data_IF_643109060418
#
_entry.id   IF_643109060418
#
_cell.length_a   1.000
_cell.length_b   1.000
_cell.length_c   1.000
_cell.angle_alpha   90.00
_cell.angle_beta   90.00
_cell.angle_gamma   90.00
#
_symmetry.space_group_name_H-M   'P 1'
#
loop_
_entity.id
_entity.type
_entity.pdbx_description
1 polymer ?
#
# COMPACT_ATOMS: atom_id res chain seq x y z
N UNK A 1 -18.37 -26.28 -9.64
CA UNK A 1 -19.29 -24.93 -9.93
C UNK A 1 -18.99 -24.23 -8.90
N UNK A 2 -18.21 -23.15 -9.21
CA UNK A 2 -17.95 -21.68 -8.03
C UNK A 2 -18.95 -20.86 -8.30
N UNK A 3 -19.91 -21.01 -7.20
CA UNK A 3 -20.71 -19.84 -7.03
C UNK A 3 -20.17 -18.59 -6.97
N UNK A 4 -20.76 -18.06 -8.10
CA UNK A 4 -20.79 -16.31 -8.50
C UNK A 4 -20.62 -15.09 -6.96
N UNK A 5 -19.69 -14.66 -6.36
CA UNK A 5 -20.10 -13.85 -5.53
C UNK A 5 -20.82 -12.73 -6.18
N UNK A 6 -21.69 -13.23 -5.50
CA UNK A 6 -23.24 -12.07 -5.98
C UNK A 6 -22.73 -10.66 -5.32
N UNK A 7 -22.18 -9.51 -6.14
CA UNK A 7 -21.45 -8.23 -5.77
C UNK A 7 -22.95 -7.18 -6.21
N UNK A 8 -23.20 -6.92 -4.78
CA UNK A 8 -24.82 -6.20 -5.02
C UNK A 8 -24.50 -5.32 -6.38
N UNK A 9 -25.58 -5.56 -7.11
CA UNK A 9 -25.37 -4.47 -8.25
C UNK A 9 -25.08 -3.18 -7.41
N UNK A 10 -24.05 -1.98 -8.46
CA UNK A 10 -23.95 -0.64 -7.75
C UNK A 10 -24.74 0.18 -7.47
N UNK A 11 -24.61 -0.15 -6.10
CA UNK A 11 -25.97 1.11 -5.64
C UNK A 11 -25.61 2.13 -6.01
N UNK A 12 -26.83 3.19 -6.15
CA UNK A 12 -26.23 5.02 -6.52
C UNK A 12 -25.85 5.19 -5.58
N UNK A 13 -24.38 5.87 -5.52
CA UNK A 13 -24.28 6.54 -4.14
C UNK A 13 -25.64 7.84 -3.12
N UNK A 14 -25.54 7.48 -2.35
CA UNK A 14 -26.66 8.34 -1.32
C UNK A 14 -26.12 9.50 -0.85
N UNK A 15 -24.82 9.69 -1.24
CA UNK A 15 -24.27 11.11 -0.84
C UNK A 15 -24.45 11.68 -1.43
N UNK A 16 -24.96 13.34 -1.50
CA UNK A 16 -24.87 14.13 -2.53
C UNK A 16 -23.53 15.76 -2.51
N UNK A 17 -23.26 15.41 -2.50
CA UNK A 17 -21.78 16.89 -2.72
C UNK A 17 -22.81 18.06 -3.08
N UNK A 18 -22.63 19.34 -1.96
CA UNK A 18 -22.94 20.59 -2.66
C UNK A 18 -21.96 21.32 -3.33
N UNK A 19 -21.03 21.43 -2.07
CA UNK A 19 -19.82 22.16 -2.56
C UNK A 19 -18.31 21.23 -2.29
N UNK A 20 -16.86 21.96 -2.80
CA UNK A 20 -15.77 21.36 -2.21
C UNK A 20 -15.06 22.67 -1.74
N UNK A 21 -13.88 22.46 -0.87
CA UNK A 21 -13.20 23.47 -0.90
C UNK A 21 -11.68 22.86 -0.39
N UNK A 22 -10.66 23.14 -0.38
CA UNK A 22 -9.30 22.56 0.23
C UNK A 22 -8.71 23.53 1.43
N UNK A 23 -9.00 22.78 2.54
CA UNK A 23 -8.75 22.67 3.70
C UNK A 23 -7.75 22.82 4.09
N UNK A 24 -6.11 21.91 3.37
CA UNK A 24 -4.94 21.73 3.04
C UNK A 24 -4.41 21.28 2.14
N UNK A 25 -3.23 21.77 1.72
CA UNK A 25 -2.57 21.20 0.81
C UNK A 25 -1.14 20.94 0.81
N UNK A 26 -0.84 20.09 -0.14
CA UNK A 26 0.97 19.81 0.15
C UNK A 26 1.64 18.91 -1.25
N UNK A 27 2.93 18.87 -1.34
CA UNK A 27 2.99 18.23 -2.69
C UNK A 27 2.32 16.55 -2.77
N UNK A 28 2.18 16.34 -1.28
CA UNK A 28 1.98 14.61 -1.63
C UNK A 28 0.02 14.12 -1.25
N UNK A 29 -0.08 15.59 -0.81
CA UNK A 29 -2.23 15.33 -0.32
C UNK A 29 -2.37 16.45 -0.35
N UNK A 30 -3.88 16.79 -0.47
CA UNK A 30 -5.02 17.37 -0.41
C UNK A 30 -6.24 17.50 0.64
N UNK A 31 -6.58 17.99 1.63
CA UNK A 31 -7.48 17.61 2.44
C UNK A 31 -8.53 18.62 1.64
N UNK A 32 -9.61 17.90 2.01
CA UNK A 32 -10.85 18.67 0.89
C UNK A 32 -11.99 18.74 2.52
N UNK A 33 -12.97 19.75 2.46
CA UNK A 33 -13.92 19.64 2.99
C UNK A 33 -15.34 19.54 2.41
N UNK A 34 -16.20 18.83 1.98
CA UNK A 34 -17.15 19.06 1.43
C UNK A 34 -18.17 19.65 2.35
N UNK A 35 -19.47 19.87 1.69
CA UNK A 35 -20.68 20.00 1.79
C UNK A 35 -21.81 19.21 1.55
N UNK A 36 -22.32 18.49 2.29
CA UNK A 36 -22.96 17.22 1.65
C UNK A 36 -24.37 17.61 2.13
N UNK A 37 -25.05 16.30 1.20
CA UNK A 37 -26.54 15.99 2.21
C UNK A 37 -26.13 14.36 2.47
N UNK A 38 -26.14 13.96 3.71
CA UNK A 38 -25.92 12.32 3.60
C UNK A 38 -27.23 12.13 3.25
N UNK A 39 -27.07 10.64 3.30
CA UNK A 39 -28.29 9.47 2.90
C UNK A 39 -29.40 9.57 3.40
N UNK A 40 -29.46 9.83 4.63
CA UNK A 40 -30.66 10.19 5.50
C UNK A 40 -31.55 11.96 5.07
N UNK A 41 -30.52 12.53 4.18
CA UNK A 41 -31.45 13.66 3.41
C UNK A 41 -31.23 14.80 4.32
N UNK A 42 -30.25 14.67 5.55
CA UNK A 42 -29.53 15.79 6.29
C UNK A 42 -28.60 16.59 5.47
N UNK A 43 -28.51 18.06 6.32
CA UNK A 43 -27.50 18.35 5.37
C UNK A 43 -25.98 18.30 6.71
N UNK A 44 -24.74 17.97 6.05
CA UNK A 44 -23.32 17.83 6.99
C UNK A 44 -22.46 17.82 6.21
N UNK A 45 -21.24 17.57 6.96
CA UNK A 45 -19.78 17.93 6.41
C UNK A 45 -19.21 16.65 5.93
N UNK A 46 -18.47 16.36 5.01
CA UNK A 46 -17.09 15.16 4.77
C UNK A 46 -15.94 16.17 5.11
N UNK A 47 -14.65 15.16 5.33
CA UNK A 47 -13.32 15.48 5.50
C UNK A 47 -12.86 14.43 4.45
N UNK A 48 -12.54 14.99 3.52
CA UNK A 48 -11.29 13.77 2.01
C UNK A 48 -10.02 14.21 2.16
N UNK A 49 -9.55 13.02 2.31
CA UNK A 49 -7.90 12.93 2.59
C UNK A 49 -7.75 12.41 0.63
N UNK A 50 -6.90 13.25 0.03
CA UNK A 50 -6.78 12.73 -1.39
C UNK A 50 -5.52 12.55 -1.57
N UNK A 51 -4.72 11.43 -1.70
CA UNK A 51 -2.95 11.44 -2.01
C UNK A 51 -2.87 11.71 -3.45
N UNK A 52 -1.86 12.50 -3.68
CA UNK A 52 -1.52 12.37 -5.20
C UNK A 52 -0.83 11.33 -6.05
N UNK A 53 -0.26 10.47 -5.11
CA UNK A 53 0.46 9.01 -5.67
C UNK A 53 -0.13 7.61 -5.16
N UNK A 54 -0.79 6.75 -5.78
CA UNK A 54 -1.20 5.16 -5.52
C UNK A 54 -0.17 4.88 -4.26
N UNK A 55 -0.45 3.99 -3.14
CA UNK A 55 0.26 3.44 -2.46
C UNK A 55 0.70 2.24 -2.98
N UNK A 56 2.61 1.80 -3.79
CA UNK A 56 2.81 0.60 -4.46
C UNK A 56 3.44 -0.62 -2.87
N UNK A 57 3.81 -1.64 -3.06
CA UNK A 57 3.96 -2.68 -1.96
C UNK A 57 4.62 -3.59 -2.91
N UNK A 58 6.04 -3.57 -2.46
CA UNK A 58 6.37 -5.03 -2.91
C UNK A 58 6.96 -5.91 -2.20
N UNK A 59 6.23 -7.23 -2.27
CA UNK A 59 6.65 -8.60 -1.48
C UNK A 59 8.07 -9.26 -2.21
N UNK A 60 9.17 -9.02 -2.21
CA UNK A 60 10.31 -9.01 -2.49
C UNK A 60 10.76 -10.78 -2.09
N UNK A 61 10.64 -11.42 -2.76
CA UNK A 61 11.04 -12.92 -1.94
C UNK A 61 12.48 -13.62 -3.24
N UNK A 62 13.55 -14.16 -2.25
CA UNK A 62 14.30 -14.94 -2.61
C UNK A 62 14.48 -16.35 -2.75
N UNK A 63 15.04 -16.89 -3.42
CA UNK A 63 15.53 -18.40 -3.99
C UNK A 63 15.20 -19.23 -2.60
N UNK A 64 15.61 -18.42 -1.62
CA UNK A 64 15.84 -19.14 -0.20
C UNK A 64 14.09 -19.14 0.42
N UNK A 65 13.42 -18.46 -0.25
CA UNK A 65 12.09 -18.48 0.43
C UNK A 65 11.96 -17.46 1.26
N UNK A 66 12.97 -16.44 1.46
CA UNK A 66 12.65 -15.31 2.72
C UNK A 66 12.07 -13.81 1.89
N UNK A 67 11.41 -12.92 2.69
CA UNK A 67 11.23 -11.94 2.92
C UNK A 67 12.55 -10.62 3.05
N UNK A 68 12.40 -9.61 2.42
CA UNK A 68 12.88 -8.61 2.39
C UNK A 68 12.25 -7.77 3.30
N UNK A 69 12.43 -7.38 3.72
CA UNK A 69 11.83 -6.01 4.84
C UNK A 69 12.65 -4.93 5.01
N UNK A 70 12.16 -4.17 5.08
CA UNK A 70 12.76 -2.25 5.12
C UNK A 70 12.36 -1.79 6.22
N UNK A 71 13.35 -1.53 6.87
CA UNK A 71 13.15 -0.42 8.58
C UNK A 71 12.96 1.03 8.92
N UNK A 72 12.10 1.56 8.81
CA UNK A 72 12.38 2.95 8.86
C UNK A 72 11.62 3.60 9.81
N UNK A 73 12.05 4.50 10.28
CA UNK A 73 11.28 5.73 11.41
C UNK A 73 10.04 6.57 10.98
N UNK A 74 8.83 5.90 11.49
CA UNK A 74 8.06 6.97 10.50
C UNK A 74 7.37 7.56 11.48
N UNK A 75 7.70 8.66 10.96
CA UNK A 75 7.34 10.21 11.49
C UNK A 75 5.73 10.13 12.40
N UNK A 76 4.61 10.39 11.67
CA UNK A 76 3.39 9.93 12.46
C UNK A 76 2.83 9.25 13.20
N UNK A 77 4.00 7.96 13.28
CA UNK A 77 3.69 7.14 14.56
C UNK A 77 4.20 7.07 15.29
N UNK A 78 6.06 8.08 15.24
CA UNK A 78 6.48 7.78 16.21
C UNK A 78 6.65 6.81 16.75
N UNK A 79 7.40 5.44 15.70
CA UNK A 79 7.54 4.25 15.90
C UNK A 79 8.83 4.09 14.99
N UNK A 80 9.47 3.24 15.13
CA UNK A 80 10.05 1.85 13.62
C UNK A 80 9.32 1.05 13.80
N UNK A 81 9.25 0.85 12.67
CA UNK A 81 8.42 -0.05 11.32
C UNK A 81 9.63 -0.62 10.52
N UNK A 82 9.13 -2.37 10.50
CA UNK A 82 9.09 -2.93 9.60
C UNK A 82 8.33 -3.18 8.66
N UNK A 83 8.32 -3.34 7.06
CA UNK A 83 7.73 -2.79 5.83
C UNK A 83 7.91 -3.82 5.10
N UNK A 84 7.32 -4.25 4.28
CA UNK A 84 8.17 -4.85 2.47
C UNK A 84 8.50 -3.57 1.76
N UNK A 85 9.45 -3.89 0.78
CA UNK A 85 9.50 -2.08 -0.05
C UNK A 85 8.31 -1.03 -0.40
N UNK A 86 8.12 -0.32 -0.25
CA UNK A 86 7.08 0.85 -0.87
C UNK A 86 6.98 2.07 -0.62
N UNK A 87 6.19 2.12 -1.74
CA UNK A 87 6.11 3.75 -2.09
C UNK A 87 5.40 4.70 -2.71
N UNK A 88 5.50 5.58 -3.78
CA UNK A 88 4.47 6.51 -4.24
C UNK A 88 4.32 6.23 -5.86
N UNK A 89 3.23 5.43 -5.92
CA UNK A 89 3.25 5.34 -7.43
C UNK A 89 2.56 6.42 -8.30
N UNK A 90 2.95 7.47 -9.12
CA UNK A 90 2.80 8.20 -10.00
C UNK A 90 1.19 8.31 -10.93
N UNK A 91 0.91 9.54 -11.29
CA UNK A 91 0.26 9.23 -12.25
C UNK A 91 0.64 9.18 -13.80
N UNK A 92 1.94 9.30 -14.02
CA UNK A 92 2.46 9.48 -15.35
C UNK A 92 3.08 7.93 -15.13
N UNK A 93 3.08 6.98 -14.38
CA UNK A 93 4.34 5.80 -14.25
C UNK A 93 2.92 4.80 -13.74
N UNK A 94 2.92 3.30 -14.55
CA UNK A 94 2.60 2.17 -14.38
C UNK A 94 2.88 1.88 -13.08
N UNK A 95 1.80 1.19 -12.35
CA UNK A 95 1.65 0.37 -10.99
C UNK A 95 2.94 -0.65 -10.71
N UNK A 96 2.93 -1.10 -11.81
CA UNK A 96 4.34 -2.07 -12.00
C UNK A 96 5.89 -1.48 -12.35
N UNK A 97 5.83 -0.08 -13.05
CA UNK A 97 7.10 0.74 -13.06
C UNK A 97 7.21 1.27 -11.92
N UNK A 98 6.43 2.32 -11.29
CA UNK A 98 6.77 2.10 -9.95
C UNK A 98 7.01 1.22 -8.36
N UNK A 99 6.75 -0.01 -8.87
CA UNK A 99 6.97 -1.06 -8.22
C UNK A 99 8.57 -1.86 -8.19
N UNK A 100 9.19 -1.83 -9.67
CA UNK A 100 10.38 -1.87 -10.04
C UNK A 100 11.46 -0.99 -9.36
N UNK A 101 10.93 0.62 -9.62
CA UNK A 101 11.54 1.77 -9.36
C UNK A 101 11.74 1.58 -7.79
N UNK A 102 10.81 1.93 -6.67
CA UNK A 102 10.93 1.65 -5.36
C UNK A 102 11.69 0.31 -4.93
N UNK A 103 11.55 -1.02 -5.59
CA UNK A 103 12.29 -1.87 -5.01
C UNK A 103 13.66 -1.10 -5.04
N UNK A 104 14.09 -0.83 -6.16
CA UNK A 104 15.49 -1.02 -6.82
C UNK A 104 16.17 0.72 -5.70
N UNK A 105 15.22 1.43 -5.69
CA UNK A 105 15.60 2.72 -4.87
C UNK A 105 15.60 2.25 -3.48
N UNK A 106 14.79 2.03 -2.95
CA UNK A 106 15.25 1.43 -1.44
C UNK A 106 16.14 0.29 -1.20
N UNK A 107 16.35 -0.75 -1.56
CA UNK A 107 16.89 -1.61 -1.61
C UNK A 107 17.92 -2.28 -2.70
N UNK A 108 18.24 -1.39 -3.72
CA UNK A 108 19.03 -1.90 -4.89
C UNK A 108 18.82 -3.09 -5.24
N UNK A 109 18.00 -3.81 -4.78
CA UNK A 109 17.27 -4.98 -5.67
C UNK A 109 16.60 -4.98 -6.83
N UNK A 110 16.62 -6.12 -8.60
CA UNK A 110 15.85 -5.51 -9.46
C UNK A 110 15.47 -7.36 -8.91
N UNK A 111 14.33 -7.50 -9.81
CA UNK A 111 13.59 -8.36 -9.96
C UNK A 111 13.54 -9.05 -11.42
N UNK A 112 13.26 -10.03 -11.73
CA UNK A 112 13.00 -11.50 -12.95
C UNK A 112 11.74 -11.71 -13.13
N UNK A 113 10.97 -11.69 -11.93
CA UNK A 113 9.57 -12.21 -11.91
C UNK A 113 8.50 -10.99 -11.19
N UNK A 114 7.47 -10.63 -11.68
CA UNK A 114 6.46 -9.66 -11.16
C UNK A 114 4.88 -10.45 -11.07
N UNK A 115 4.15 -10.36 -10.25
CA UNK A 115 2.69 -10.80 -10.07
C UNK A 115 2.24 -9.61 -9.23
N UNK A 116 1.06 -9.29 -10.16
CA UNK A 116 0.27 -8.47 -8.74
C UNK A 116 -0.76 -9.46 -8.19
N UNK A 117 -0.42 -9.07 -7.04
CA UNK A 117 -0.89 -9.68 -6.04
C UNK A 117 -2.45 -9.20 -5.41
N UNK A 118 -2.47 -8.23 -5.39
CA UNK A 118 -3.40 -7.64 -4.90
C UNK A 118 -3.69 -5.78 -5.15
N UNK A 119 -5.02 -5.35 -4.82
CA UNK A 119 -5.40 -4.04 -4.57
C UNK A 119 -6.19 -3.78 -2.97
N UNK A 120 -6.09 -2.51 -2.48
CA UNK A 120 -6.94 -2.57 -1.34
C UNK A 120 -7.36 -0.66 -1.18
N UNK A 121 -7.94 -0.46 -0.64
CA UNK A 121 -8.39 0.80 -0.22
C UNK A 121 -8.16 1.15 1.04
N UNK A 122 -7.15 1.79 1.15
CA UNK A 122 -6.72 2.44 2.28
C UNK A 122 -7.35 3.15 3.01
N UNK A 123 -7.62 3.54 4.26
CA UNK A 123 -9.28 4.31 5.31
C UNK A 123 -9.68 4.61 4.35
N UNK A 124 -11.03 3.54 3.85
CA UNK A 124 -11.54 3.77 2.90
C UNK A 124 -12.99 5.17 3.31
N UNK A 125 -12.97 4.86 4.82
CA UNK A 125 -13.75 6.12 5.35
C UNK A 125 -13.81 7.83 5.09
N UNK A 126 -12.20 8.03 5.28
CA UNK A 126 -11.62 9.26 5.26
C UNK A 126 -10.67 9.48 4.13
N UNK A 127 -9.94 8.39 3.43
CA UNK A 127 -9.57 8.80 2.25
C UNK A 127 -9.47 7.89 1.01
N UNK A 128 -8.93 8.27 -0.26
CA UNK A 128 -9.09 7.98 -1.37
C UNK A 128 -7.88 7.34 -1.81
N UNK A 129 -7.34 6.61 -0.46
CA UNK A 129 -5.93 5.65 -0.99
C UNK A 129 -5.79 4.62 -1.58
N UNK A 130 -5.68 4.09 -3.18
CA UNK A 130 -5.12 2.93 -3.37
C UNK A 130 -4.16 2.06 -3.27
N UNK A 131 -3.81 1.07 -2.41
CA UNK A 131 -2.50 0.56 -2.52
C UNK A 131 -3.03 -0.50 -3.77
N UNK A 132 -2.09 -0.76 -4.30
CA UNK A 132 -1.62 -1.61 -5.40
C UNK A 132 0.16 -2.70 -4.86
N UNK A 133 -0.53 -3.88 -4.86
CA UNK A 133 0.86 -4.49 -4.41
C UNK A 133 1.25 -5.79 -5.27
N UNK A 134 3.04 -6.22 -5.50
CA UNK A 134 3.42 -7.15 -6.10
C UNK A 134 3.85 -8.41 -5.19
N UNK A 135 4.09 -9.44 -5.59
CA UNK A 135 5.20 -10.18 -5.42
C UNK A 135 5.83 -10.15 -6.48
N UNK A 136 7.85 -10.31 -6.21
CA UNK A 136 8.55 -10.09 -6.69
C UNK A 136 9.87 -10.87 -6.73
N UNK A 137 10.21 -11.88 -7.50
CA UNK A 137 11.00 -13.25 -7.40
C UNK A 137 12.09 -12.71 -8.47
N UNK A 138 13.40 -13.78 -8.34
CA UNK A 138 14.29 -13.91 -8.95
C UNK A 138 15.17 -12.77 -8.65
N UNK A 139 15.25 -12.05 -7.73
CA UNK A 139 16.49 -11.52 -7.30
C UNK A 139 17.47 -11.08 -7.81
N UNK A 140 17.90 -9.82 -7.99
CA UNK A 140 19.54 -9.46 -8.34
C UNK A 140 19.74 -8.80 -7.89
N UNK A 141 20.83 -8.44 -6.74
CA UNK A 141 21.35 -7.34 -6.35
C UNK A 141 21.79 -6.18 -6.99
N UNK A 142 22.13 -5.33 -6.72
CA UNK A 142 22.47 -3.78 -7.13
C UNK A 142 22.99 -2.70 -5.99
N UNK A 143 22.99 -1.59 -5.96
CA UNK A 143 22.83 -0.53 -5.27
C UNK A 143 21.93 0.14 -5.10
N UNK A 144 21.43 0.01 -3.57
CA UNK A 144 20.54 1.42 -3.28
C UNK A 144 20.58 2.78 -3.35
N UNK A 145 19.68 3.74 -3.76
CA UNK A 145 19.56 4.79 -3.65
C UNK A 145 18.28 5.55 -3.04
N UNK A 146 18.22 5.40 -1.96
CA UNK A 146 17.02 6.01 -1.04
C UNK A 146 16.91 7.22 -1.38
N UNK A 147 15.66 7.67 -0.83
CA UNK A 147 15.38 9.49 -1.24
C UNK A 147 16.39 10.05 0.04
N UNK A 148 16.43 11.24 0.07
CA UNK A 148 17.87 11.69 1.20
C UNK A 148 16.61 11.46 2.53
N UNK A 149 15.41 11.51 2.50
CA UNK A 149 14.50 11.54 4.04
C UNK A 149 14.68 10.15 4.53
N UNK A 150 15.38 9.21 3.68
CA UNK A 150 15.01 7.85 4.38
C UNK A 150 16.28 7.42 4.53
N UNK A 151 16.17 7.05 6.08
CA UNK A 151 17.19 5.89 6.37
C UNK A 151 17.03 4.31 6.83
N UNK A 152 17.28 3.71 5.63
CA UNK A 152 16.37 2.99 5.94
C UNK A 152 17.55 1.09 6.19
N UNK A 153 16.65 0.51 6.68
CA UNK A 153 17.75 -0.97 7.38
C UNK A 153 17.09 -1.85 6.64
N UNK A 154 17.81 -2.99 5.79
CA UNK A 154 17.40 -4.13 5.29
C UNK A 154 17.46 -5.46 5.92
N UNK A 155 16.18 -5.76 5.89
CA UNK A 155 16.27 -7.42 6.26
C UNK A 155 15.87 -8.33 6.01
N UNK A 156 16.88 -9.93 5.59
CA UNK A 156 15.90 -10.65 5.33
C UNK A 156 15.36 -12.30 6.24
N UNK A 157 14.27 -12.00 6.50
CA UNK A 157 13.15 -13.05 7.25
C UNK A 157 12.78 -14.44 6.41
N UNK A 158 12.75 -15.66 7.01
CA UNK A 158 11.93 -16.75 6.37
C UNK A 158 10.62 -16.43 6.39
N UNK A 159 10.26 -16.60 5.05
CA UNK A 159 8.62 -16.68 4.57
C UNK A 159 7.35 -16.52 5.89
N UNK A 160 7.94 -17.72 6.31
CA UNK A 160 6.70 -18.35 7.37
C UNK A 160 7.44 -17.24 9.10
N UNK A 161 8.40 -16.95 9.26
CA UNK A 161 8.34 -15.71 9.73
C UNK A 161 7.38 -14.27 9.89
N UNK A 162 8.31 -13.93 8.43
CA UNK A 162 7.42 -12.87 8.06
C UNK A 162 5.75 -12.71 8.28
N UNK A 163 5.04 -13.84 8.26
CA UNK A 163 3.73 -14.25 8.71
C UNK A 163 3.68 -14.32 9.86
N UNK A 164 4.96 -14.69 10.70
CA UNK A 164 4.38 -14.70 12.01
C UNK A 164 4.40 -12.99 12.63
N UNK A 165 4.84 -12.55 12.02
CA UNK A 165 5.30 -11.03 12.38
C UNK A 165 4.29 -9.99 12.23
N UNK A 166 3.38 -10.74 11.17
CA UNK A 166 1.98 -9.98 10.45
C UNK A 166 1.04 -9.94 11.73
N UNK A 167 1.46 -11.79 12.57
CA UNK A 167 0.31 -11.93 13.76
C UNK A 167 0.70 -11.37 15.04
N UNK A 168 1.74 -10.83 15.25
CA UNK A 168 2.00 -10.64 16.64
C UNK A 168 2.55 -9.25 16.62
N UNK A 169 2.64 -8.21 15.85
CA UNK A 169 2.26 -7.06 15.51
C UNK A 169 4.00 -6.71 15.52
N UNK A 170 4.98 -7.18 15.50
CA UNK A 170 6.31 -7.01 14.66
C UNK A 170 6.37 -6.24 13.75
N UNK A 171 5.18 -6.74 12.36
CA UNK A 171 4.62 -5.97 11.43
C UNK A 171 3.50 -5.42 11.28
N UNK A 172 3.02 -4.09 11.86
CA UNK A 172 2.28 -3.26 11.88
C UNK A 172 1.83 -2.17 10.77
N UNK A 173 2.61 -2.32 9.59
CA UNK A 173 2.34 -1.51 8.67
C UNK A 173 1.35 -2.01 8.00
N UNK A 174 0.10 -1.73 6.84
CA UNK A 174 -1.11 -2.37 6.75
C UNK A 174 -1.07 -2.93 5.25
N UNK A 175 0.21 -2.39 4.80
CA UNK A 175 0.25 -2.74 3.11
C UNK A 175 1.00 -3.86 3.28
N UNK A 176 2.07 -4.60 4.06
CA UNK A 176 2.62 -5.36 4.43
C UNK A 176 1.83 -6.33 4.91
N UNK A 177 1.18 -6.35 5.81
CA UNK A 177 0.09 -7.10 6.72
C UNK A 177 -0.65 -7.84 5.01
N UNK A 178 -1.70 -7.10 4.33
CA UNK A 178 -2.11 -7.57 3.28
C UNK A 178 -1.58 -8.55 2.35
N UNK A 179 -0.24 -7.76 1.81
CA UNK A 179 0.89 -8.71 0.84
C UNK A 179 1.46 -9.71 1.57
N UNK A 180 1.81 -9.61 2.54
CA UNK A 180 2.33 -11.25 3.39
C UNK A 180 1.42 -12.46 3.34
N UNK A 181 -0.07 -11.77 4.12
CA UNK A 181 -1.23 -12.94 4.35
C UNK A 181 -2.01 -13.42 2.82
N UNK A 182 -1.95 -12.28 2.15
CA UNK A 182 -2.70 -12.58 0.76
C UNK A 182 -1.22 -13.85 0.04
N UNK A 183 0.00 -13.71 0.26
CA UNK A 183 0.79 -14.73 -0.38
C UNK A 183 0.29 -15.58 0.35
N UNK A 184 0.59 -15.92 1.89
CA UNK A 184 0.47 -16.99 2.59
C UNK A 184 -0.65 -17.83 2.10
N UNK A 185 -2.27 -17.48 1.58
CA UNK A 185 -3.03 -17.53 1.53
C UNK A 185 -3.09 -18.01 -0.11
N UNK A 186 -2.73 -17.54 -0.80
CA UNK A 186 -2.47 -18.32 -2.65
C UNK A 186 -1.78 -19.63 -2.13
N UNK A 187 -0.83 -19.37 -1.57
CA UNK A 187 0.20 -20.59 -1.12
C UNK A 187 -0.22 -21.89 -0.73
N UNK A 188 -1.51 -22.09 -0.11
CA UNK A 188 -2.10 -22.67 0.47
C UNK A 188 -3.21 -23.58 -0.24
N UNK A 189 -3.26 -22.91 -1.45
CA UNK A 189 -4.04 -23.72 -2.67
C UNK A 189 -3.75 -24.35 -3.44
#
# INVERSE_FOLDING_TARGET
>A
MADGHDVPAATSNPWRRLTRRVAYENPWLTVWHDEVIQPDGAPGIYGVVHFANRAIGVLAIDDGDRVLLVGQYRYPLDAYSWEIPEGGGGPNESALEAARRELAEETGFRAGTWRELGRAALSNSVSDELAIFFVATGLRGGTATPEGTEELQLRWVPFEEAVAMTVDGRIADALSILAIQREALVRRR
#
